data_IF_178456171268
#
_entry.id   IF_178456171268
#
_cell.length_a   1.000
_cell.length_b   1.000
_cell.length_c   1.000
_cell.angle_alpha   90.00
_cell.angle_beta   90.00
_cell.angle_gamma   90.00
#
_symmetry.space_group_name_H-M   'P 1'
#
loop_
_entity.id
_entity.type
_entity.pdbx_description
1 polymer ?
#
# COMPACT_ATOMS: atom_id res chain seq x y z
N UNK A 1 -17.76 -0.70 -15.97
CA UNK A 1 -15.80 -0.59 -15.90
C UNK A 1 -15.39 -0.50 -14.87
N UNK A 2 -14.89 -0.84 -14.02
CA UNK A 2 -13.41 -0.45 -12.86
C UNK A 2 -12.61 -0.90 -13.92
N UNK A 3 -11.63 0.34 -14.15
CA UNK A 3 -10.44 0.43 -14.28
C UNK A 3 -9.71 0.65 -12.74
N UNK A 4 -8.78 -0.40 -12.43
CA UNK A 4 -8.14 -0.77 -11.44
C UNK A 4 -6.37 -0.62 -11.84
N UNK A 5 -5.57 0.05 -10.98
CA UNK A 5 -4.25 0.34 -11.59
C UNK A 5 -3.19 -0.40 -10.41
N UNK A 6 -2.59 -0.96 -10.35
CA UNK A 6 -1.24 -1.69 -9.52
C UNK A 6 -0.04 -0.45 -9.68
N UNK A 7 0.38 -0.44 -8.59
CA UNK A 7 1.60 -0.06 -7.59
C UNK A 7 2.22 -0.67 -7.08
N UNK A 8 3.89 -0.56 -7.16
CA UNK A 8 4.39 -1.13 -6.50
C UNK A 8 5.70 -0.66 -5.58
N UNK A 9 5.27 -0.22 -4.01
CA UNK A 9 5.48 0.69 -3.15
C UNK A 9 6.54 0.41 -2.23
N UNK A 10 8.39 1.09 -2.05
CA UNK A 10 9.36 0.45 -1.64
C UNK A 10 9.02 0.54 0.01
N UNK A 11 9.15 -0.76 0.82
CA UNK A 11 8.49 -0.36 2.21
C UNK A 11 10.08 -0.96 3.43
N UNK A 12 11.43 -0.10 2.56
CA UNK A 12 12.16 -0.41 3.23
C UNK A 12 12.23 -0.32 4.80
N UNK A 13 13.39 -1.14 5.79
CA UNK A 13 13.29 -0.63 6.96
C UNK A 13 11.91 -1.02 7.77
N UNK A 14 10.96 -1.89 6.98
CA UNK A 14 10.34 -2.33 7.85
C UNK A 14 10.21 -3.95 8.14
N UNK A 15 11.27 -4.42 9.12
CA UNK A 15 11.80 -5.63 9.67
C UNK A 15 10.90 -6.51 10.33
N UNK A 16 9.87 -5.72 11.01
CA UNK A 16 8.82 -6.25 11.52
C UNK A 16 7.68 -6.70 11.49
N UNK A 17 6.85 -7.59 11.42
CA UNK A 17 5.71 -8.64 11.03
C UNK A 17 4.39 -7.03 11.85
N UNK A 18 4.38 -6.54 12.87
CA UNK A 18 3.79 -5.95 12.98
C UNK A 18 3.54 -4.16 11.95
N UNK A 19 5.01 -3.93 11.81
CA UNK A 19 4.91 -2.92 11.36
C UNK A 19 4.12 -3.16 9.55
N UNK A 20 4.38 -4.53 9.07
CA UNK A 20 3.75 -4.58 8.21
C UNK A 20 2.26 -4.49 7.89
N UNK A 21 2.01 -4.77 8.89
CA UNK A 21 0.68 -5.47 9.13
C UNK A 21 -0.05 -4.10 9.27
N UNK A 22 0.53 -2.88 9.89
CA UNK A 22 -0.27 -1.83 10.47
C UNK A 22 -0.30 -0.82 9.03
N UNK A 23 1.20 -1.06 7.93
CA UNK A 23 0.92 -0.64 6.38
C UNK A 23 0.19 -1.26 5.64
N UNK A 24 -0.29 -2.52 5.72
CA UNK A 24 -1.36 -2.93 4.97
C UNK A 24 -2.58 -2.66 5.26
N UNK A 25 -3.01 -2.80 6.43
CA UNK A 25 -4.11 -2.19 7.45
C UNK A 25 -4.50 -0.40 6.94
N UNK A 26 -3.50 0.08 7.01
CA UNK A 26 -3.57 1.69 6.89
C UNK A 26 -3.72 2.04 5.07
N UNK A 27 -3.39 1.21 4.37
CA UNK A 27 -3.59 1.34 2.93
C UNK A 27 -4.99 0.74 2.71
N UNK A 28 -5.45 -0.51 3.43
CA UNK A 28 -6.81 -1.00 3.14
C UNK A 28 -7.74 0.28 3.57
N UNK A 29 -7.38 1.08 4.65
CA UNK A 29 -8.42 1.70 5.14
C UNK A 29 -8.95 3.32 3.99
N UNK A 30 -7.86 3.53 3.22
CA UNK A 30 -7.61 4.38 1.76
C UNK A 30 -9.10 3.74 0.76
N UNK A 31 -9.51 4.94 0.74
CA UNK A 31 -10.84 4.58 -0.03
C UNK A 31 -9.90 4.81 -1.78
N UNK A 32 -10.52 3.55 -2.49
CA UNK A 32 -10.20 3.43 -3.44
C UNK A 32 -9.20 2.35 -3.81
N UNK A 33 -8.55 1.39 -2.78
CA UNK A 33 -8.10 1.01 -2.52
C UNK A 33 -8.35 -0.55 -1.94
N UNK A 34 -8.53 -1.23 -3.49
CA UNK A 34 -8.97 -3.11 -3.73
C UNK A 34 -8.05 -3.77 -3.08
N UNK A 35 -7.36 -4.03 -2.75
CA UNK A 35 -6.24 -5.05 -2.81
C UNK A 35 -4.63 -4.58 -2.01
N UNK A 36 -4.22 -5.33 -0.87
CA UNK A 36 -2.80 -4.88 -0.43
C UNK A 36 -2.24 -6.23 -0.29
N UNK A 37 -1.19 -6.20 -1.43
CA UNK A 37 -0.56 -7.37 -0.59
C UNK A 37 1.49 -6.95 -0.52
N UNK A 38 1.88 -7.37 0.48
CA UNK A 38 3.12 -6.94 1.06
C UNK A 38 3.84 -8.35 0.84
N UNK A 39 5.30 -8.23 0.28
CA UNK A 39 6.02 -9.01 0.40
C UNK A 39 7.36 -8.82 0.95
N UNK A 40 7.84 -9.70 2.03
CA UNK A 40 8.95 -9.23 2.46
C UNK A 40 9.95 -9.09 2.21
N UNK A 41 10.24 -10.70 1.39
CA UNK A 41 12.01 -11.03 0.57
C UNK A 41 12.11 -9.75 0.19
N UNK A 42 11.32 -8.97 -0.85
CA UNK A 42 11.91 -7.67 -1.61
C UNK A 42 11.58 -6.61 -0.93
N UNK A 43 10.89 -6.37 0.02
CA UNK A 43 10.66 -5.13 0.83
C UNK A 43 9.40 -4.39 0.07
N UNK A 44 8.78 -5.35 -0.88
CA UNK A 44 7.93 -4.21 -1.30
C UNK A 44 6.69 -4.42 -1.36
N UNK A 45 5.40 -3.46 -1.28
CA UNK A 45 4.29 -3.68 -0.81
C UNK A 45 3.11 -3.66 -2.23
N UNK A 46 2.56 -4.34 -2.67
CA UNK A 46 1.60 -4.23 -4.36
C UNK A 46 0.55 -3.90 -3.63
N UNK A 47 0.11 -2.74 -4.79
CA UNK A 47 -1.46 -1.93 -3.97
C UNK A 47 -2.56 -2.03 -5.49
N UNK A 48 -3.70 -2.70 -5.15
CA UNK A 48 -4.33 -2.64 -6.45
C UNK A 48 -5.61 -1.01 -6.08
N UNK A 49 -5.50 -0.31 -6.78
CA UNK A 49 -6.56 0.50 -6.19
C UNK A 49 -6.84 1.28 -7.17
N UNK A 50 -8.33 1.97 -6.95
CA UNK A 50 -8.90 2.69 -8.45
C UNK A 50 -8.56 4.49 -8.64
N UNK A 51 -7.99 4.44 -9.63
CA UNK A 51 -7.26 5.85 -9.88
C UNK A 51 -8.00 6.97 -9.91
N UNK A 52 -9.29 6.74 -10.29
CA UNK A 52 -10.26 7.70 -9.59
C UNK A 52 -10.78 8.61 -7.98
N UNK A 53 -10.43 7.44 -7.52
CA UNK A 53 -10.73 7.52 -6.11
C UNK A 53 -9.20 8.00 -5.10
N UNK A 54 -8.56 7.13 -5.51
CA UNK A 54 -7.14 7.46 -5.16
C UNK A 54 -5.60 8.06 -5.72
N UNK A 55 -4.45 8.08 -5.35
CA UNK A 55 -3.33 8.30 -6.49
C UNK A 55 -2.15 7.85 -5.68
N UNK A 56 -1.45 7.41 -6.37
CA UNK A 56 0.16 6.85 -5.64
C UNK A 56 0.50 7.67 -4.92
N UNK A 57 0.34 8.60 -5.22
CA UNK A 57 0.94 10.00 -3.79
C UNK A 57 0.69 9.42 -2.89
N UNK A 58 -0.61 9.73 -2.23
CA UNK A 58 -1.79 9.12 -1.49
C UNK A 58 -1.34 7.91 -0.52
N UNK A 59 -0.97 6.95 -1.01
CA UNK A 59 -0.30 5.61 -1.09
C UNK A 59 0.69 6.06 -0.18
N UNK A 60 1.79 6.58 -0.86
CA UNK A 60 3.18 6.51 -0.59
C UNK A 60 3.38 7.46 0.97
N UNK A 61 2.44 8.74 0.72
CA UNK A 61 2.20 9.22 2.11
C UNK A 61 1.63 8.21 3.25
N UNK A 62 0.66 7.51 2.73
CA UNK A 62 0.19 6.45 4.09
C UNK A 62 1.43 5.93 4.77
N UNK A 63 2.14 5.48 3.43
CA UNK A 63 3.23 4.23 3.74
C UNK A 63 3.88 4.87 5.33
N UNK A 64 4.45 6.81 4.85
CA UNK A 64 5.27 6.86 5.56
C UNK A 64 4.38 7.48 6.96
N UNK A 65 3.61 7.67 6.82
CA UNK A 65 2.70 8.12 8.15
C UNK A 65 2.76 6.95 8.90
N UNK A 66 2.31 5.57 8.37
CA UNK A 66 2.70 4.46 9.50
C UNK A 66 4.13 4.26 9.94
N UNK A 67 5.02 3.98 8.75
CA UNK A 67 6.28 3.66 8.92
C UNK A 67 6.96 5.00 9.25
#
# INVERSE_FOLDING_TARGET
MTSSEKITLDIRGMTCASCVRRVEEGLRELQGVQSVSINFATEKAFVEYDPAMTDPGKLAGRVRDIG
#
